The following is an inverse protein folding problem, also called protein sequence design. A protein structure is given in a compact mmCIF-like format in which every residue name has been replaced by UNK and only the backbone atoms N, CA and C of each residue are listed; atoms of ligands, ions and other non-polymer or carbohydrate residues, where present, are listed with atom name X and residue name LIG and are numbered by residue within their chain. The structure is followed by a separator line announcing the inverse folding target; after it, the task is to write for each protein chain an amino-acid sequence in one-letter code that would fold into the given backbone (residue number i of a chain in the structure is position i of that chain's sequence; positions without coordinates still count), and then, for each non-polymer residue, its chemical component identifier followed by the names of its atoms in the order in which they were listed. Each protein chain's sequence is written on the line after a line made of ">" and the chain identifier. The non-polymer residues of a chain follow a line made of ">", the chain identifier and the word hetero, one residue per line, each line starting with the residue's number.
data_IF_455988564910
#
_entry.id   IF_455988564910
#
_cell.length_a   1.000
_cell.length_b   1.000
_cell.length_c   1.000
_cell.angle_alpha   90.00
_cell.angle_beta   90.00
_cell.angle_gamma   90.00
#
_symmetry.space_group_name_H-M   'P 1'
#
loop_
_entity.id
_entity.type
_entity.pdbx_description
1 polymer ?
#
# COMPACT_ATOMS: atom_id res chain seq x y z
N UNK A 1 -38.37 8.68 3.64
CA UNK A 1 -37.03 8.66 3.61
C UNK A 1 -36.76 6.78 3.36
N UNK A 2 -35.85 6.77 2.04
CA UNK A 2 -35.55 5.65 1.24
C UNK A 2 -34.10 5.38 2.44
N UNK A 3 -34.08 3.65 2.45
CA UNK A 3 -33.27 3.01 3.46
C UNK A 3 -32.27 2.38 2.77
N UNK A 4 -31.10 2.28 3.26
CA UNK A 4 -29.85 1.98 2.57
C UNK A 4 -29.59 0.73 3.28
N UNK A 5 -28.85 0.00 2.72
CA UNK A 5 -27.81 -1.27 3.48
C UNK A 5 -26.09 -1.09 3.27
N UNK A 6 -25.17 -1.08 3.86
CA UNK A 6 -23.96 -0.40 4.37
C UNK A 6 -23.21 -1.46 4.41
N UNK A 7 -22.07 -1.82 3.82
CA UNK A 7 -21.25 -3.22 4.27
C UNK A 7 -20.23 -2.15 4.13
N UNK A 8 -19.02 -1.84 5.17
CA UNK A 8 -17.93 -1.61 4.92
C UNK A 8 -16.80 -2.29 4.51
N UNK A 9 -16.51 -3.53 4.06
CA UNK A 9 -15.80 -4.39 3.72
C UNK A 9 -16.14 -6.03 3.49
N UNK A 10 -15.84 -6.46 2.72
CA UNK A 10 -16.13 -7.93 2.95
C UNK A 10 -14.31 -8.89 1.64
N UNK A 11 -14.38 -9.72 2.65
CA UNK A 11 -13.22 -10.59 1.71
C UNK A 11 -13.83 -11.74 0.59
N UNK A 12 -13.99 -12.06 -0.56
CA UNK A 12 -13.39 -11.35 -1.34
C UNK A 12 -14.07 -10.99 -2.65
N UNK A 13 -15.34 -11.58 -2.52
CA UNK A 13 -16.57 -10.75 -3.59
C UNK A 13 -17.87 -10.76 -3.09
N UNK A 14 -18.87 -10.61 -3.02
CA UNK A 14 -20.62 -10.62 -3.03
C UNK A 14 -21.40 -9.98 -3.79
N UNK A 15 -22.17 -11.07 -3.78
CA UNK A 15 -23.65 -10.40 -3.97
C UNK A 15 -24.62 -10.96 -3.34
N UNK A 16 -25.72 -9.76 -3.50
CA UNK A 16 -26.46 -9.22 -2.27
C UNK A 16 -28.29 -9.36 -2.84
N UNK A 17 -28.95 -9.67 -1.84
CA UNK A 17 -30.26 -10.07 -1.87
C UNK A 17 -30.89 -9.53 -1.22
N UNK A 18 -32.04 -8.62 -1.03
CA UNK A 18 -33.05 -8.09 -0.13
C UNK A 18 -34.37 -8.92 -0.61
N UNK A 19 -34.91 -9.12 0.54
CA UNK A 19 -36.26 -10.43 -0.01
C UNK A 19 -36.51 -11.21 -1.22
N UNK A 20 -35.47 -11.93 -1.51
CA UNK A 20 -34.85 -12.66 -2.83
C UNK A 20 -34.74 -11.64 -4.27
N UNK A 21 -35.15 -10.24 -3.89
CA UNK A 21 -34.52 -9.60 -5.17
C UNK A 21 -33.03 -9.07 -5.40
N UNK A 22 -32.55 -9.33 -6.43
CA UNK A 22 -31.22 -9.08 -6.46
C UNK A 22 -30.84 -7.57 -6.49
N UNK A 23 -29.79 -6.92 -5.55
CA UNK A 23 -29.69 -5.61 -5.35
C UNK A 23 -28.19 -5.13 -5.89
N UNK A 24 -27.38 -6.36 -5.88
CA UNK A 24 -26.29 -6.35 -6.55
C UNK A 24 -24.93 -7.11 -6.23
N UNK A 25 -23.88 -7.07 -6.96
CA UNK A 25 -22.99 -8.05 -6.83
C UNK A 25 -21.28 -6.55 -6.70
N UNK A 26 -20.36 -7.33 -6.41
CA UNK A 26 -18.51 -7.05 -6.51
C UNK A 26 -18.44 -7.38 -7.74
N UNK A 27 -18.91 -7.46 -8.61
CA UNK A 27 -18.54 -8.37 -10.34
C UNK A 27 -18.41 -9.95 -10.14
N UNK A 28 -17.10 -10.58 -11.09
CA UNK A 28 -17.22 -11.82 -11.46
C UNK A 28 -16.97 -12.89 -10.22
N UNK A 29 -17.72 -13.90 -10.25
CA UNK A 29 -17.32 -15.10 -9.25
C UNK A 29 -16.52 -15.71 -9.76
N UNK A 30 -16.08 -16.44 -10.88
CA UNK A 30 -15.53 -17.13 -11.67
C UNK A 30 -14.05 -16.74 -11.78
N UNK A 31 -13.07 -17.53 -11.81
CA UNK A 31 -11.39 -17.48 -12.02
C UNK A 31 -11.17 -16.12 -13.40
N UNK A 32 -10.69 -15.28 -12.95
CA UNK A 32 -9.77 -14.64 -12.33
C UNK A 32 -11.51 -13.47 -11.15
N UNK A 33 -11.36 -13.99 -9.65
CA UNK A 33 -12.70 -13.54 -9.46
C UNK A 33 -12.21 -12.03 -8.81
N UNK A 34 -13.40 -11.11 -9.18
CA UNK A 34 -12.94 -10.15 -8.62
C UNK A 34 -12.76 -9.35 -7.40
N UNK A 35 -12.03 -8.47 -6.77
CA UNK A 35 -11.51 -8.67 -5.76
C UNK A 35 -11.96 -7.05 -4.81
N UNK A 36 -12.58 -7.28 -3.43
CA UNK A 36 -13.54 -6.06 -3.12
C UNK A 36 -13.16 -6.22 -1.82
N UNK A 37 -11.97 -6.45 -1.14
CA UNK A 37 -11.55 -6.65 -0.09
C UNK A 37 -11.04 -5.56 0.65
N UNK A 38 -10.95 -4.16 -0.84
CA UNK A 38 -10.40 -2.80 0.10
C UNK A 38 -11.62 -1.79 -0.38
N UNK A 39 -13.10 -2.76 -0.83
CA UNK A 39 -14.80 -2.08 -1.26
C UNK A 39 -15.35 -1.57 -0.29
N UNK A 40 -15.72 -0.56 -0.10
CA UNK A 40 -16.82 -0.63 0.76
C UNK A 40 -18.55 -0.90 -0.49
N UNK A 41 -19.33 -1.49 0.16
CA UNK A 41 -20.72 -1.62 -0.44
C UNK A 41 -21.90 -0.95 -0.15
N UNK A 42 -22.54 -0.34 -0.90
CA UNK A 42 -24.03 0.35 -0.42
C UNK A 42 -25.30 0.71 -1.38
N UNK A 43 -26.04 -0.20 -1.28
CA UNK A 43 -27.27 -0.37 -1.63
C UNK A 43 -28.46 0.17 -1.60
N UNK A 44 -29.73 1.05 -2.07
CA UNK A 44 -30.19 1.79 -1.17
C UNK A 44 -31.29 0.53 -1.83
N UNK A 45 -32.39 0.17 -0.60
CA UNK A 45 -33.77 -0.84 -0.83
C UNK A 45 -34.93 -0.29 -0.73
N UNK A 46 -34.96 -0.80 -2.37
CA UNK A 46 -36.25 -0.46 -2.95
C UNK A 46 -37.64 -0.56 -1.91
N UNK A 47 -38.35 0.70 -1.93
CA UNK A 47 -39.78 0.43 -1.33
C UNK A 47 -40.43 -0.58 -1.40
N UNK A 48 -40.52 -0.81 -2.95
CA UNK A 48 -41.20 -2.54 -3.45
C UNK A 48 -41.07 -3.32 -2.16
N UNK A 49 -39.79 -3.68 -2.34
CA UNK A 49 -39.61 -4.95 -1.99
C UNK A 49 -39.64 -5.05 -0.29
N UNK A 50 -40.39 -3.96 0.48
CA UNK A 50 -40.14 -4.41 2.15
C UNK A 50 -41.91 -5.05 2.12
N UNK A 51 -41.63 -6.16 3.28
CA UNK A 51 -42.55 -6.50 3.57
C UNK A 51 -43.25 -6.52 5.27
N UNK A 52 -44.51 -6.38 4.88
CA UNK A 52 -44.69 -6.65 6.48
C UNK A 52 -44.15 -8.03 7.66
N UNK A 53 -43.62 -7.41 8.74
CA UNK A 53 -42.84 -8.64 9.69
C UNK A 53 -41.79 -8.47 8.99
N UNK A 54 -40.93 -9.67 8.99
CA UNK A 54 -39.73 -9.93 8.81
C UNK A 54 -39.27 -9.98 7.18
N UNK A 55 -38.02 -8.89 7.16
CA UNK A 55 -36.84 -8.66 6.00
C UNK A 55 -35.93 -9.63 5.98
N UNK A 56 -35.96 -10.11 5.13
CA UNK A 56 -34.10 -10.75 4.62
C UNK A 56 -33.27 -10.01 3.84
N UNK A 57 -32.10 -10.11 4.58
CA UNK A 57 -31.27 -9.51 3.27
C UNK A 57 -29.93 -10.89 3.57
N UNK A 58 -30.36 -11.32 2.35
CA UNK A 58 -29.20 -12.72 1.75
C UNK A 58 -27.49 -11.96 1.29
N UNK A 59 -26.36 -12.71 1.92
CA UNK A 59 -25.59 -12.47 0.95
C UNK A 59 -24.67 -13.43 0.40
N UNK A 60 -24.55 -13.53 -0.84
CA UNK A 60 -23.85 -14.96 -1.36
C UNK A 60 -22.23 -14.30 -1.34
N UNK A 61 -21.60 -15.00 -0.35
CA UNK A 61 -20.07 -14.83 -0.06
C UNK A 61 -19.00 -15.71 -1.19
N UNK A 62 -18.29 -15.02 -1.42
CA UNK A 62 -16.90 -15.86 -1.77
C UNK A 62 -15.50 -15.34 -1.06
N UNK A 63 -14.85 -16.41 -0.51
CA UNK A 63 -13.91 -15.59 0.19
C UNK A 63 -12.73 -16.63 -0.11
N UNK A 64 -11.07 -16.28 0.03
CA UNK A 64 -10.23 -17.33 0.30
C UNK A 64 -10.54 -17.88 0.97
N UNK A 65 -10.07 -19.76 1.31
CA UNK A 65 -9.78 -20.13 2.38
C UNK A 65 -8.79 -19.78 3.65
N UNK A 66 -9.32 -20.12 4.84
CA UNK A 66 -8.99 -19.05 5.70
C UNK A 66 -9.55 -17.39 6.38
N UNK A 67 -9.54 -16.91 5.33
CA UNK A 67 -9.70 -15.67 4.92
C UNK A 67 -11.23 -14.62 5.07
N UNK A 68 -12.38 -15.27 5.31
CA UNK A 68 -13.72 -15.23 5.41
C UNK A 68 -14.03 -13.94 6.38
N UNK A 69 -13.75 -13.10 5.66
CA UNK A 69 -14.33 -12.01 6.75
C UNK A 69 -15.25 -11.17 6.15
N UNK A 70 -16.69 -11.02 6.97
CA UNK A 70 -17.54 -10.14 6.32
C UNK A 70 -17.54 -9.04 7.66
N UNK A 71 -17.96 -7.51 7.77
CA UNK A 71 -17.60 -6.54 8.23
C UNK A 71 -19.45 -6.62 8.72
N UNK A 72 -19.68 -5.95 9.59
CA UNK A 72 -20.96 -5.71 10.74
C UNK A 72 -21.49 -4.87 9.32
N UNK A 73 -23.02 -5.40 8.83
CA UNK A 73 -23.93 -4.33 7.92
C UNK A 73 -24.93 -3.60 8.72
N UNK A 74 -24.78 -2.00 8.34
CA UNK A 74 -25.66 -1.56 8.78
C UNK A 74 -27.04 -1.45 7.60
N UNK A 75 -28.16 -1.46 8.19
CA UNK A 75 -29.19 -0.80 7.79
C UNK A 75 -29.94 0.25 8.27
N UNK A 76 -30.29 1.20 8.04
CA UNK A 76 -30.69 2.57 8.01
C UNK A 76 -31.29 3.54 7.35
N UNK A 77 -31.60 4.97 7.37
CA UNK A 77 -31.85 5.85 6.28
C UNK A 77 -30.58 6.28 5.65
N UNK A 78 -30.90 6.57 4.70
CA UNK A 78 -29.99 6.75 2.97
C UNK A 78 -28.61 8.28 3.95
N UNK A 79 -29.93 8.71 4.11
CA UNK A 79 -29.15 10.18 4.64
C UNK A 79 -27.94 10.22 5.53
N UNK A 80 -28.05 8.86 6.67
CA UNK A 80 -27.19 8.43 7.91
C UNK A 80 -25.92 8.29 7.16
N UNK A 81 -26.22 6.95 6.52
CA UNK A 81 -25.53 6.22 6.00
C UNK A 81 -24.67 6.33 4.89
N UNK A 82 -24.87 6.93 4.01
CA UNK A 82 -24.27 7.64 2.86
C UNK A 82 -23.15 8.03 2.95
N UNK A 83 -22.76 9.19 4.10
CA UNK A 83 -21.97 10.09 4.24
C UNK A 83 -20.40 9.32 4.60
N UNK A 84 -20.92 8.07 5.57
CA UNK A 84 -19.73 7.19 6.20
C UNK A 84 -19.15 6.85 4.81
N UNK A 85 -20.45 6.14 3.98
CA UNK A 85 -19.99 5.06 2.63
C UNK A 85 -18.96 6.02 1.56
N UNK A 86 -19.56 6.96 1.11
CA UNK A 86 -18.64 8.41 0.61
C UNK A 86 -17.32 8.44 1.05
N UNK A 87 -16.90 8.66 2.21
CA UNK A 87 -15.97 8.82 2.90
C UNK A 87 -14.91 8.20 2.96
N UNK A 88 -15.13 6.98 3.16
CA UNK A 88 -14.91 5.34 3.41
C UNK A 88 -14.80 5.05 1.58
N UNK A 89 -15.03 5.61 0.76
CA UNK A 89 -14.81 4.98 -0.85
C UNK A 89 -13.56 5.78 -1.15
N UNK A 90 -14.05 7.29 -1.00
CA UNK A 90 -12.68 8.22 -0.95
C UNK A 90 -11.22 7.57 -0.73
N UNK A 91 -11.69 7.40 0.35
CA UNK A 91 -10.33 7.10 1.14
C UNK A 91 -9.56 6.03 0.66
N UNK A 92 -10.16 4.84 0.67
CA UNK A 92 -10.01 3.25 0.56
C UNK A 92 -9.75 3.06 -1.11
N UNK A 93 -10.61 3.64 -1.89
CA UNK A 93 -10.59 3.78 -3.36
C UNK A 93 -10.07 4.87 -4.27
N UNK A 94 -10.81 6.05 -4.09
CA UNK A 94 -10.71 6.97 -5.07
C UNK A 94 -8.85 7.80 -4.77
N UNK A 95 -8.90 8.10 -3.49
CA UNK A 95 -7.50 8.58 -3.50
C UNK A 95 -6.38 7.22 -3.56
N UNK A 96 -6.76 6.20 -2.70
CA UNK A 96 -5.25 5.10 -3.15
C UNK A 96 -5.33 5.07 -4.58
N UNK A 97 -6.44 5.05 -5.30
CA UNK A 97 -6.11 5.02 -6.96
C UNK A 97 -5.55 6.13 -7.57
N UNK A 98 -5.49 7.43 -7.05
CA UNK A 98 -5.03 8.52 -7.43
C UNK A 98 -3.72 8.41 -6.74
N UNK A 99 -3.32 8.16 -5.79
CA UNK A 99 -1.59 8.48 -5.07
C UNK A 99 -0.63 7.24 -6.27
N UNK A 100 -1.40 5.82 -6.11
CA UNK A 100 -0.96 4.93 -7.31
C UNK A 100 -0.88 5.35 -8.32
N UNK A 101 -1.78 5.73 -9.44
CA UNK A 101 -1.31 6.75 -10.50
C UNK A 101 -0.01 7.51 -10.52
N UNK A 102 -0.24 8.39 -9.44
CA UNK A 102 0.56 9.65 -9.66
C UNK A 102 2.17 8.86 -8.91
N UNK A 103 1.95 7.88 -7.89
CA UNK A 103 3.48 7.39 -7.45
C UNK A 103 4.07 6.40 -9.25
N UNK A 104 3.34 6.40 -9.79
CA UNK A 104 3.59 5.15 -11.15
C UNK A 104 4.57 6.25 -12.06
N UNK A 105 3.52 7.44 -12.34
CA UNK A 105 4.37 8.44 -12.99
C UNK A 105 5.35 9.21 -12.16
N UNK A 106 5.45 9.47 -11.05
CA UNK A 106 6.68 9.73 -10.31
C UNK A 106 8.15 8.59 -10.65
N UNK A 107 7.71 7.34 -10.36
CA UNK A 107 8.74 6.48 -10.70
C UNK A 107 9.19 6.18 -11.95
N UNK A 108 8.82 6.84 -12.91
CA UNK A 108 8.98 6.57 -14.21
C UNK A 108 9.85 8.18 -14.70
N UNK A 109 9.69 8.97 -14.05
CA UNK A 109 10.30 10.07 -14.04
C UNK A 109 11.77 10.64 -12.98
N UNK A 110 12.08 9.61 -11.93
CA UNK A 110 12.73 9.44 -11.23
C UNK A 110 13.76 8.61 -12.31
N UNK A 111 13.49 7.36 -12.48
CA UNK A 111 13.96 6.63 -13.61
C UNK A 111 14.71 7.46 -14.65
N UNK A 112 13.65 7.61 -15.25
CA UNK A 112 14.34 8.88 -16.64
C UNK A 112 15.64 9.48 -16.04
N UNK A 113 15.31 10.20 -14.65
CA UNK A 113 16.72 11.08 -13.83
C UNK A 113 17.93 10.37 -14.34
N UNK A 114 17.45 9.12 -13.61
CA UNK A 114 18.69 8.04 -13.34
C UNK A 114 19.18 7.94 -14.45
N UNK A 115 18.58 7.34 -16.01
CA UNK A 115 19.20 6.91 -17.02
C UNK A 115 19.63 7.94 -17.99
N UNK A 116 19.76 9.28 -17.28
CA UNK A 116 20.88 10.49 -17.50
C UNK A 116 22.26 10.65 -16.68
N UNK A 117 21.98 10.04 -15.42
CA UNK A 117 22.72 10.05 -14.58
C UNK A 117 23.11 8.84 -13.78
N UNK A 118 23.76 8.07 -14.43
CA UNK A 118 24.00 6.25 -14.54
C UNK A 118 25.01 6.44 -13.30
N UNK A 119 26.01 7.45 -12.57
CA UNK A 119 26.78 7.18 -11.81
C UNK A 119 26.22 8.05 -10.26
N UNK A 120 25.25 8.08 -10.37
CA UNK A 120 23.70 8.40 -9.48
C UNK A 120 23.04 7.25 -8.65
N UNK A 121 23.25 5.93 -8.66
CA UNK A 121 22.12 4.76 -8.09
C UNK A 121 21.07 4.88 -7.23
N UNK A 122 21.43 6.35 -6.18
CA UNK A 122 20.21 6.20 -5.17
C UNK A 122 18.96 6.51 -6.18
N UNK A 123 19.47 7.44 -7.20
CA UNK A 123 18.09 7.41 -7.89
C UNK A 123 17.32 6.79 -8.62
N UNK A 124 18.15 5.48 -8.71
CA UNK A 124 17.79 4.14 -9.58
C UNK A 124 16.91 3.73 -8.01
N UNK A 125 17.28 3.28 -7.07
CA UNK A 125 17.19 2.02 -6.51
C UNK A 125 15.53 2.71 -5.54
N UNK A 126 15.83 4.25 -5.53
CA UNK A 126 14.59 5.21 -5.11
C UNK A 126 13.39 4.78 -6.13
N UNK A 127 13.52 5.11 -7.73
CA UNK A 127 12.47 4.73 -8.70
C UNK A 127 11.90 3.63 -8.94
N UNK A 128 12.88 2.72 -8.73
CA UNK A 128 12.38 1.03 -8.34
C UNK A 128 12.21 0.88 -7.07
N UNK A 129 11.79 1.77 -5.89
CA UNK A 129 11.17 1.32 -4.73
C UNK A 129 10.04 1.98 -5.08
N UNK A 130 9.68 3.21 -5.44
CA UNK A 130 8.71 3.60 -6.40
C UNK A 130 7.40 2.84 -7.27
N UNK A 131 8.11 2.42 -7.79
CA UNK A 131 7.57 1.32 -8.67
C UNK A 131 7.18 0.08 -8.03
N UNK A 132 7.75 -0.41 -7.19
CA UNK A 132 7.20 -1.75 -6.87
C UNK A 132 5.85 -1.53 -5.85
N UNK A 133 6.34 -0.13 -4.99
CA UNK A 133 5.09 0.01 -4.47
C UNK A 133 3.80 0.07 -4.80
N UNK A 134 4.42 1.20 -6.24
CA UNK A 134 2.72 1.46 -7.43
C UNK A 134 2.31 -0.26 -7.41
N UNK A 135 3.26 -1.45 -8.36
CA UNK A 135 2.65 -3.19 -8.26
C UNK A 135 2.09 -3.07 -7.20
N UNK A 136 2.65 -3.29 -5.95
CA UNK A 136 1.77 -3.62 -5.01
C UNK A 136 0.55 -3.23 -4.59
N UNK A 137 0.85 -1.70 -5.15
CA UNK A 137 -0.98 -1.18 -4.75
C UNK A 137 -1.69 -1.14 -5.26
N UNK A 138 -1.52 -2.14 -7.41
CA UNK A 138 -2.59 -2.53 -7.75
C UNK A 138 -3.33 -3.46 -7.46
N UNK A 139 -3.01 -4.13 -6.29
CA UNK A 139 -3.53 -5.54 -5.37
C UNK A 139 -4.61 -4.71 -4.48
N UNK A 140 -5.10 -3.21 -4.30
CA UNK A 140 -5.80 -2.82 -3.50
C UNK A 140 -6.65 -2.09 -4.83
N UNK A 141 -6.10 -1.53 -5.62
CA UNK A 141 -6.98 -0.66 -6.89
C UNK A 141 -7.62 -1.62 -8.13
N UNK A 142 -7.04 -2.82 -8.53
CA UNK A 142 -7.56 -3.45 -9.83
C UNK A 142 -8.76 -4.52 -8.66
N UNK A 143 -9.98 -4.29 -9.30
CA UNK A 143 -11.10 -5.07 -9.02
C UNK A 143 -10.97 -6.27 -9.97
N UNK A 144 -10.48 -6.05 -10.80
CA UNK A 144 -10.24 -7.50 -12.04
C UNK A 144 -9.13 -7.43 -12.57
N UNK A 145 -8.53 -8.49 -11.59
CA UNK A 145 -6.98 -8.63 -11.91
C UNK A 145 -6.75 -9.49 -13.55
N UNK A 146 -5.55 -8.90 -13.74
CA UNK A 146 -5.58 -9.54 -15.66
C UNK A 146 -4.84 -10.78 -15.36
N UNK A 147 -4.55 -11.98 -14.32
CA UNK A 147 -4.20 -12.65 -14.41
C UNK A 147 -5.08 -13.81 -13.14
N UNK A 148 -4.51 -15.15 -13.29
CA UNK A 148 -5.46 -15.82 -11.64
C UNK A 148 -4.97 -15.21 -10.67
N UNK A 149 -5.83 -15.65 -9.64
CA UNK A 149 -5.62 -14.82 -8.35
C UNK A 149 -4.64 -15.15 -7.72
N UNK A 150 -3.79 -16.75 -7.73
CA UNK A 150 -3.12 -16.57 -6.50
C UNK A 150 -1.98 -15.78 -7.30
N UNK A 151 -1.34 -16.27 -8.54
CA UNK A 151 -0.62 -15.48 -9.15
C UNK A 151 -0.50 -13.88 -8.76
N UNK A 152 -1.50 -13.40 -9.23
CA UNK A 152 -1.28 -11.80 -9.12
C UNK A 152 -1.42 -11.23 -7.53
N UNK A 153 -1.75 -12.26 -6.23
CA UNK A 153 -1.59 -11.92 -5.22
C UNK A 153 0.20 -12.49 -4.82
N UNK A 154 0.58 -13.34 -5.83
CA UNK A 154 2.13 -13.81 -4.92
C UNK A 154 2.37 -12.67 -5.49
N UNK A 155 2.38 -12.08 -6.65
CA UNK A 155 3.23 -11.05 -7.55
C UNK A 155 3.34 -9.53 -6.88
N UNK A 156 2.02 -9.29 -6.36
CA UNK A 156 1.64 -8.01 -5.56
C UNK A 156 2.87 -8.10 -3.88
N UNK A 157 2.40 -9.22 -3.48
CA UNK A 157 3.07 -8.83 -2.50
C UNK A 157 4.92 -9.56 -2.43
N UNK A 158 5.17 -9.77 -3.35
CA UNK A 158 6.57 -9.96 -3.94
C UNK A 158 6.91 -8.61 -4.11
N UNK A 159 6.26 -7.47 -4.81
CA UNK A 159 6.15 -6.52 -4.78
C UNK A 159 6.72 -5.09 -3.76
N UNK A 160 5.66 -5.85 -3.10
CA UNK A 160 6.12 -4.94 -1.56
C UNK A 160 7.05 -5.53 -0.56
N UNK A 161 8.13 -6.88 -1.19
CA UNK A 161 9.08 -7.57 -0.59
C UNK A 161 10.29 -6.70 -0.68
N UNK A 162 9.99 -6.31 -2.41
CA UNK A 162 11.35 -5.66 -3.37
C UNK A 162 10.93 -4.31 -2.91
N UNK A 163 10.43 -3.70 -2.76
CA UNK A 163 10.19 -2.10 -1.92
C UNK A 163 10.70 -2.42 -0.76
N UNK A 164 10.87 -2.75 0.02
CA UNK A 164 11.69 -2.86 1.03
C UNK A 164 12.98 -2.88 0.62
N UNK A 165 13.42 -3.95 -0.16
CA UNK A 165 14.71 -4.27 -0.51
C UNK A 165 15.27 -2.93 -1.24
N UNK A 166 14.40 -2.60 -1.88
CA UNK A 166 15.05 -1.31 -2.69
C UNK A 166 15.38 0.07 -2.07
N UNK A 167 14.05 -0.20 -0.85
CA UNK A 167 14.23 1.59 -0.09
C UNK A 167 15.70 1.08 1.29
N UNK A 168 16.05 0.05 1.28
CA UNK A 168 17.06 -0.54 1.91
C UNK A 168 18.33 0.35 1.06
N UNK A 169 18.59 -0.46 -0.37
CA UNK A 169 19.90 0.12 -0.70
C UNK A 169 19.56 1.81 -1.29
N UNK A 170 18.72 2.25 -1.35
CA UNK A 170 18.50 3.37 -1.59
C UNK A 170 18.97 4.50 -0.27
N UNK A 171 18.60 3.94 1.26
CA UNK A 171 19.69 4.55 2.07
C UNK A 171 20.85 3.86 2.24
N UNK A 172 21.32 3.06 2.14
CA UNK A 172 22.42 3.00 1.70
C UNK A 172 23.50 3.70 1.13
N UNK A 173 22.83 3.90 -0.50
CA UNK A 173 23.17 4.93 -1.43
C UNK A 173 23.10 6.34 -0.71
N UNK A 174 22.19 6.70 -0.72
CA UNK A 174 21.81 8.03 0.09
C UNK A 174 22.92 8.14 1.00
N UNK A 175 23.38 7.74 2.03
CA UNK A 175 24.03 7.65 2.97
C UNK A 175 25.57 7.34 2.66
N UNK A 176 26.24 7.41 1.73
CA UNK A 176 27.19 7.12 0.87
C UNK A 176 27.65 5.38 1.75
N UNK A 177 27.02 4.54 2.09
CA UNK A 177 27.06 3.33 2.78
C UNK A 177 27.32 2.74 1.56
N UNK A 178 28.75 1.39 1.59
CA UNK A 178 28.38 0.31 0.55
C UNK A 178 28.72 -0.75 1.80
N UNK A 179 27.83 -1.95 1.70
CA UNK A 179 28.14 -2.93 2.55
C UNK A 179 27.92 -3.87 1.47
N UNK A 180 28.55 -4.46 0.77
CA UNK A 180 28.14 -5.88 -0.08
C UNK A 180 27.60 -6.83 0.36
N UNK A 181 28.15 -7.60 1.68
CA UNK A 181 27.85 -8.29 2.36
C UNK A 181 25.87 -8.59 2.73
N UNK A 182 25.47 -7.37 3.24
CA UNK A 182 24.44 -7.12 3.53
C UNK A 182 23.75 -6.78 2.15
N UNK A 183 23.87 -6.25 1.06
CA UNK A 183 23.18 -5.83 0.07
C UNK A 183 23.11 -7.39 -0.76
N UNK A 184 23.96 -8.20 -0.63
CA UNK A 184 23.52 -9.59 -1.08
C UNK A 184 22.57 -10.71 0.27
N UNK A 185 23.00 -10.46 1.39
CA UNK A 185 21.87 -10.79 1.97
C UNK A 185 20.28 -10.33 1.75
N UNK A 186 20.26 -8.89 1.80
CA UNK A 186 18.96 -8.63 1.40
C UNK A 186 18.47 -9.34 0.07
N UNK A 187 19.36 -9.38 -0.76
CA UNK A 187 18.59 -9.98 -2.36
C UNK A 187 18.38 -10.97 -2.18
N UNK A 188 18.99 -12.18 -1.16
CA UNK A 188 18.83 -13.40 -0.86
C UNK A 188 17.56 -13.76 -0.32
N UNK A 189 16.97 -12.36 0.53
CA UNK A 189 15.82 -12.34 1.57
C UNK A 189 14.91 -12.85 0.50
N UNK A 190 15.38 -11.77 -0.59
CA UNK A 190 14.12 -11.28 -1.73
C UNK A 190 14.08 -13.16 -2.23
N UNK A 191 14.85 -13.63 -2.83
CA UNK A 191 14.76 -14.46 -3.79
C UNK A 191 13.83 -15.20 -2.69
N UNK A 192 14.44 -15.77 -1.30
CA UNK A 192 13.72 -16.49 -0.63
C UNK A 192 12.54 -16.46 -0.35
N UNK A 193 12.01 -15.04 0.14
CA UNK A 193 10.28 -14.88 0.43
C UNK A 193 9.47 -14.99 -1.15
N UNK A 194 10.21 -14.87 -2.17
CA UNK A 194 9.71 -15.28 -3.27
C UNK A 194 9.07 -16.39 -3.62
N UNK A 195 10.26 -17.32 -3.20
CA UNK A 195 9.75 -18.74 -3.51
C UNK A 195 9.16 -19.49 -2.54
N UNK A 196 9.30 -18.61 -1.03
CA UNK A 196 8.49 -19.30 0.14
C UNK A 196 7.09 -19.10 -0.42
N UNK A 197 6.78 -17.56 -1.24
CA UNK A 197 5.27 -17.13 -0.87
C UNK A 197 4.52 -17.99 -2.70
N UNK A 198 5.60 -18.39 -3.40
CA UNK A 198 4.90 -19.06 -4.71
C UNK A 198 4.57 -20.67 -4.37
N UNK A 199 4.47 -21.06 -2.96
CA UNK A 199 4.56 -22.46 -2.78
C UNK A 199 2.98 -22.42 -2.70
N UNK A 200 1.90 -23.60 -3.26
CA UNK A 200 0.44 -23.73 -3.89
C UNK A 200 -0.32 -23.68 -2.83
N UNK A 201 0.12 -24.20 -1.67
CA UNK A 201 -0.38 -24.64 -0.18
C UNK A 201 -1.33 -23.42 0.62
N UNK A 202 -2.48 -22.95 0.23
CA UNK A 202 -3.27 -22.06 0.53
C UNK A 202 -3.23 -21.24 1.95
N UNK A 203 -3.07 -22.19 3.12
CA UNK A 203 -2.80 -22.25 4.21
C UNK A 203 -1.09 -21.11 4.71
N UNK A 204 -0.36 -22.33 4.15
CA UNK A 204 1.11 -22.04 4.32
C UNK A 204 1.02 -20.28 3.32
N UNK A 205 0.53 -20.42 2.40
CA UNK A 205 0.36 -19.00 1.84
C UNK A 205 0.26 -17.89 2.85
N UNK A 206 -0.68 -17.92 3.47
CA UNK A 206 -1.13 -16.48 5.08
C UNK A 206 0.38 -16.63 5.75
N UNK A 207 0.36 -17.95 6.16
CA UNK A 207 1.87 -17.50 7.58
C UNK A 207 3.28 -17.21 6.77
N UNK A 208 3.46 -17.66 5.11
CA UNK A 208 4.55 -17.40 4.43
C UNK A 208 4.53 -15.50 4.17
N UNK A 209 3.44 -15.22 4.00
CA UNK A 209 3.16 -13.82 3.94
C UNK A 209 3.31 -13.07 5.27
N UNK A 210 2.83 -13.72 6.49
CA UNK A 210 2.95 -13.06 7.33
C UNK A 210 4.58 -12.68 8.11
N UNK A 211 4.92 -13.71 7.97
CA UNK A 211 6.30 -14.17 8.04
C UNK A 211 7.36 -12.69 7.39
N UNK A 212 7.11 -12.84 5.63
CA UNK A 212 7.72 -12.04 5.04
C UNK A 212 7.50 -10.54 5.09
N UNK A 213 6.03 -10.62 5.62
CA UNK A 213 6.18 -8.68 6.06
C UNK A 213 6.37 -8.41 7.07
N UNK A 214 6.50 -9.16 8.39
CA UNK A 214 7.63 -9.12 9.88
C UNK A 214 9.16 -8.44 9.22
N UNK A 215 9.63 -9.78 8.02
CA UNK A 215 11.13 -8.91 7.65
C UNK A 215 10.80 -7.98 6.63
N UNK A 216 9.88 -7.41 6.06
CA UNK A 216 10.14 -6.16 5.40
C UNK A 216 10.08 -5.16 6.39
N UNK A 217 9.15 -5.30 7.60
CA UNK A 217 9.17 -4.06 8.75
C UNK A 217 10.52 -4.26 9.28
N UNK A 218 10.96 -5.06 9.49
CA UNK A 218 12.37 -4.96 10.14
C UNK A 218 13.24 -4.09 9.33
N UNK A 219 13.60 -5.07 8.28
CA UNK A 219 13.67 -3.87 7.18
C UNK A 219 13.95 -2.67 6.93
N UNK A 220 12.96 -2.15 6.89
CA UNK A 220 12.51 -1.04 6.92
C UNK A 220 12.91 -0.34 8.10
N UNK A 221 12.98 -1.29 9.38
CA UNK A 221 12.84 -0.50 11.01
C UNK A 221 14.60 -0.40 10.97
N UNK A 222 15.66 -1.09 10.53
CA UNK A 222 16.64 -1.51 10.53
C UNK A 222 17.51 -0.14 9.53
N UNK A 223 16.84 0.69 8.54
CA UNK A 223 16.76 1.36 7.96
C UNK A 223 17.05 2.74 8.93
N UNK A 224 15.97 2.76 9.20
CA UNK A 224 15.30 3.92 10.37
C UNK A 224 16.30 4.63 11.77
N UNK A 225 16.63 3.06 12.00
CA UNK A 225 17.58 3.36 13.46
C UNK A 225 19.17 4.21 12.47
N UNK A 226 19.76 3.07 11.23
CA UNK A 226 20.66 3.78 10.69
C UNK A 226 20.75 5.67 10.26
N UNK A 227 19.70 6.14 9.65
CA UNK A 227 19.56 7.36 9.58
C UNK A 227 19.82 7.92 10.47
N UNK A 228 18.90 7.50 12.02
CA UNK A 228 18.70 8.14 13.39
C UNK A 228 20.11 7.89 13.90
N UNK A 229 21.18 6.90 13.57
CA UNK A 229 22.30 7.16 14.04
C UNK A 229 22.97 7.74 13.37
N UNK A 230 23.00 8.20 11.92
CA UNK A 230 23.72 9.70 11.12
C UNK A 230 23.20 10.90 12.00
N UNK A 231 21.82 10.66 11.99
CA UNK A 231 21.16 12.08 12.42
C UNK A 231 22.45 12.25 14.14
N UNK A 232 22.43 11.41 14.95
CA UNK A 232 22.93 11.94 16.28
C UNK A 232 24.70 12.36 16.24
N UNK A 233 24.91 12.03 14.53
CA UNK A 233 26.43 12.42 14.85
C UNK A 233 26.24 13.91 14.30
N UNK A 234 25.37 14.92 13.69
CA UNK A 234 25.14 16.39 13.53
C UNK A 234 24.75 16.18 11.87
N UNK A 235 24.26 15.44 11.73
CA UNK A 235 23.93 15.63 10.06
C UNK A 235 21.83 15.76 10.40
N UNK A 236 22.01 16.21 11.03
CA UNK A 236 20.49 16.42 11.17
C UNK A 236 19.34 17.20 10.00
N UNK A 237 20.25 18.15 9.77
CA UNK A 237 20.03 18.72 8.41
C UNK A 237 19.80 17.90 6.71
N UNK A 238 20.23 17.06 7.16
CA UNK A 238 20.68 16.34 5.91
C UNK A 238 19.71 15.36 5.39
N UNK A 239 19.87 14.96 6.54
CA UNK A 239 19.06 13.29 6.65
C UNK A 239 17.45 13.53 7.55
N UNK A 240 17.74 14.17 8.19
CA UNK A 240 16.57 14.41 9.09
C UNK A 240 14.78 14.30 7.94
N UNK A 241 14.90 14.96 6.79
CA UNK A 241 13.65 14.64 6.10
C UNK A 241 13.63 12.76 5.97
N UNK A 242 14.77 11.93 5.70
CA UNK A 242 14.44 11.06 5.43
C UNK A 242 13.92 10.00 6.47
N UNK A 243 14.83 10.65 7.75
CA UNK A 243 14.63 9.66 9.27
C UNK A 243 13.26 9.86 9.30
N UNK A 244 12.28 10.95 8.97
CA UNK A 244 11.12 11.80 9.20
C UNK A 244 10.16 10.55 8.59
N UNK A 245 10.29 10.37 7.39
CA UNK A 245 10.05 9.97 6.32
C UNK A 245 9.63 8.10 6.56
N UNK A 246 10.96 7.80 7.19
CA UNK A 246 10.96 6.12 7.37
C UNK A 246 10.44 5.81 8.93
N UNK A 247 10.04 6.80 10.16
CA UNK A 247 9.89 6.77 10.69
C UNK A 247 7.63 7.39 10.46
N UNK A 248 7.82 7.75 9.63
CA UNK A 248 6.55 7.78 9.52
C UNK A 248 5.60 6.00 8.48
N UNK A 249 6.86 5.79 7.87
CA UNK A 249 6.18 4.51 7.46
C UNK A 249 6.13 3.15 8.64
N UNK A 250 7.28 3.58 9.11
CA UNK A 250 7.15 2.33 10.52
C UNK A 250 6.07 2.42 11.45
N UNK A 251 5.43 3.86 11.67
CA UNK A 251 4.18 3.98 12.38
C UNK A 251 2.97 3.59 11.68
N UNK A 252 2.58 3.51 10.34
CA UNK A 252 1.72 3.41 9.38
C UNK A 252 2.22 1.70 9.72
N UNK A 253 3.14 1.26 9.17
CA UNK A 253 3.19 -0.37 9.29
C UNK A 253 3.46 -1.03 10.41
N UNK A 254 3.44 -0.03 11.86
CA UNK A 254 3.15 -0.94 13.03
C UNK A 254 1.80 -0.65 13.57
N UNK A 255 0.66 0.49 13.75
CA UNK A 255 -0.83 0.51 13.16
C UNK A 255 -1.16 -0.65 12.33
N UNK A 256 -0.83 -1.18 10.96
CA UNK A 256 -1.29 -2.10 10.42
C UNK A 256 -1.14 -3.92 11.16
N UNK A 257 -0.06 -3.74 11.39
CA UNK A 257 0.21 -4.97 11.70
C UNK A 257 -0.37 -5.14 13.01
N UNK A 258 -0.59 -4.05 14.25
CA UNK A 258 -1.51 -4.16 15.12
C UNK A 258 -3.04 -4.63 14.91
N UNK A 259 -3.59 -4.37 13.67
CA UNK A 259 -4.64 -4.46 12.83
C UNK A 259 -4.92 -6.09 12.17
N UNK A 260 -3.79 -6.80 12.02
CA UNK A 260 -4.09 -8.09 11.76
C UNK A 260 -3.52 -9.26 13.06
N UNK A 261 -3.23 -8.77 14.02
CA UNK A 261 -3.84 -9.34 15.55
C UNK A 261 -4.92 -9.78 15.65
N UNK A 262 -4.98 -11.64 15.81
CA UNK A 262 -6.12 -11.91 16.22
C UNK A 262 -7.16 -11.07 16.93
N UNK A 263 -8.25 -11.75 16.79
CA UNK A 263 -9.39 -10.68 17.19
C UNK A 263 -10.06 -11.38 18.73
N UNK A 264 -9.70 -12.70 18.98
CA UNK A 264 -10.23 -13.04 19.51
C UNK A 264 -10.03 -13.27 21.35
N UNK A 265 -8.89 -12.28 21.65
CA UNK A 265 -8.75 -12.27 23.00
C UNK A 265 -9.06 -10.43 23.27
N UNK A 266 -9.68 -9.84 22.10
CA UNK A 266 -10.44 -8.57 22.60
C UNK A 266 -11.98 -8.38 22.88
N UNK A 267 -12.40 -7.31 24.23
CA UNK A 267 -13.73 -7.28 24.73
C UNK A 267 -14.36 -6.69 23.28
N UNK A 268 -15.75 -7.58 23.21
CA UNK A 268 -16.80 -7.57 22.01
C UNK A 268 -16.90 -5.89 21.47
N UNK A 269 -16.51 -4.77 22.24
CA UNK A 269 -16.47 -3.37 21.91
C UNK A 269 -15.45 -3.15 21.53
N UNK A 270 -14.54 -3.60 21.73
CA UNK A 270 -13.05 -3.03 21.13
C UNK A 270 -13.29 -3.73 19.87
N UNK A 271 -13.58 -5.01 19.63
CA UNK A 271 -13.21 -5.78 18.21
C UNK A 271 -14.23 -5.39 17.35
N UNK A 272 -15.52 -4.25 17.78
CA UNK A 272 -16.22 -3.81 17.20
C UNK A 272 -15.92 -2.58 16.34
N UNK A 273 -15.51 -1.86 17.69
CA UNK A 273 -14.56 -0.29 16.88
C UNK A 273 -13.28 -1.10 16.31
N UNK A 274 -12.55 -1.64 16.45
CA UNK A 274 -11.42 -2.34 15.68
C UNK A 274 -12.01 -2.46 14.44
N UNK A 275 -13.30 -2.99 14.04
CA UNK A 275 -13.57 -3.60 12.42
C UNK A 275 -13.92 -2.30 12.31
N UNK A 276 -14.86 -1.38 12.78
CA UNK A 276 -15.49 -0.21 12.11
C UNK A 276 -14.11 0.89 11.67
N UNK A 277 -13.33 0.93 12.54
CA UNK A 277 -12.18 2.09 11.95
C UNK A 277 -10.80 0.63 11.39
N UNK A 278 -11.38 -0.03 10.56
CA UNK A 278 -9.88 -0.66 10.01
C UNK A 278 -9.75 -0.12 8.67
N UNK A 279 -8.39 0.80 8.85
CA UNK A 279 -8.00 1.39 7.78
C UNK A 279 -6.37 0.75 7.67
N UNK A 280 -6.38 0.35 6.53
CA UNK A 280 -4.71 -0.25 6.42
C UNK A 280 -4.56 1.07 6.23
N UNK A 281 -3.32 1.64 6.97
CA UNK A 281 -3.09 3.26 6.95
C UNK A 281 -1.32 3.19 6.27
N UNK A 282 -0.79 2.11 6.16
CA UNK A 282 -0.04 2.38 5.47
C UNK A 282 0.44 2.72 3.84
N UNK A 283 -1.08 1.68 3.24
CA UNK A 283 -1.43 1.94 2.06
C UNK A 283 -1.67 4.05 1.31
N UNK A 284 -1.82 4.52 2.34
CA UNK A 284 -2.06 6.00 2.42
C UNK A 284 -0.76 7.15 3.03
N UNK A 285 -0.01 6.51 3.62
CA UNK A 285 0.72 7.06 4.20
C UNK A 285 2.60 6.67 3.21
N UNK A 286 2.47 5.53 2.53
CA UNK A 286 3.89 5.45 2.31
C UNK A 286 3.57 5.93 0.49
N UNK A 287 2.39 6.12 0.13
CA UNK A 287 2.64 6.83 -1.14
C UNK A 287 2.98 8.50 -0.75
N UNK A 288 2.29 8.63 -0.15
CA UNK A 288 2.51 10.09 0.45
C UNK A 288 4.20 10.35 0.57
N UNK A 289 4.39 9.48 1.39
CA UNK A 289 5.92 10.31 1.63
C UNK A 289 6.59 9.62 0.87
N UNK A 290 6.43 8.57 -0.07
CA UNK A 290 7.43 8.51 -1.50
C UNK A 290 7.22 9.61 -2.43
N UNK A 291 6.32 10.11 -2.43
CA UNK A 291 5.69 11.70 -3.72
C UNK A 291 6.81 12.79 -3.25
N UNK A 292 6.53 12.12 -1.18
CA UNK A 292 7.15 13.65 -0.65
C UNK A 292 8.60 14.07 -0.98
N UNK A 293 9.35 12.32 -0.93
CA UNK A 293 10.51 11.79 -0.91
C UNK A 293 10.89 12.34 -2.33
N UNK A 294 10.06 12.24 -3.00
CA UNK A 294 10.37 12.33 -4.47
C UNK A 294 10.65 14.01 -5.33
N UNK A 295 9.65 15.05 -4.56
CA UNK A 295 9.99 16.21 -4.71
C UNK A 295 11.41 16.58 -4.11
N UNK A 296 11.50 15.90 -2.85
CA UNK A 296 13.09 16.47 -2.10
C UNK A 296 14.13 15.96 -3.07
N UNK A 297 14.17 14.70 -3.75
CA UNK A 297 15.13 14.43 -4.81
C UNK A 297 15.33 15.12 -5.76
N UNK A 298 14.39 15.67 -6.46
CA UNK A 298 13.83 16.59 -7.04
C UNK A 298 14.22 17.76 -7.56
N UNK A 299 14.64 18.56 -6.39
CA UNK A 299 15.16 19.81 -5.55
C UNK A 299 16.43 19.73 -5.53
N UNK A 300 17.12 18.58 -4.69
CA UNK A 300 18.75 18.35 -4.71
C UNK A 300 19.21 18.30 -6.28
N UNK A 301 18.03 17.49 -7.23
CA UNK A 301 18.87 17.44 -8.55
C UNK A 301 19.00 18.97 -9.31
N UNK A 302 17.96 19.72 -9.23
CA UNK A 302 17.86 20.94 -9.51
C UNK A 302 19.21 21.94 -9.11
N UNK A 303 18.98 21.75 -7.73
CA UNK A 303 19.97 22.52 -7.09
C UNK A 303 21.68 22.25 -7.94
N UNK A 304 22.07 20.99 -7.60
CA UNK A 304 22.85 20.35 -8.08
C UNK A 304 23.14 20.75 -9.39
N UNK A 305 22.52 21.20 -10.46
CA UNK A 305 22.02 21.70 -11.85
C UNK A 305 22.32 22.75 -12.03
N UNK A 306 22.29 23.70 -11.18
CA UNK A 306 22.17 25.11 -10.80
C UNK A 306 23.58 25.77 -10.85
N UNK A 307 24.30 24.52 -9.79
CA UNK A 307 25.68 24.96 -9.00
C UNK A 307 26.71 24.42 -10.12
N UNK A 308 26.58 23.54 -10.70
CA UNK A 308 27.42 23.39 -12.29
C UNK A 308 27.20 24.10 -13.36
N UNK A 309 25.84 24.71 -13.56
CA UNK A 309 26.02 25.43 -14.58
C UNK A 309 26.47 26.72 -14.21
N UNK A 310 26.32 27.56 -12.76
CA UNK A 310 26.91 28.27 -12.63
C UNK A 310 28.37 28.21 -11.83
N UNK A 311 28.83 27.13 -11.93
CA UNK A 311 30.54 26.94 -12.10
C UNK A 311 31.22 26.90 -13.81
N UNK A 312 30.27 26.12 -14.63
CA UNK A 312 30.88 26.15 -16.10
C UNK A 312 30.72 27.77 -16.36
N UNK A 313 29.81 28.44 -15.98
CA UNK A 313 30.06 30.06 -16.39
C UNK A 313 31.16 31.02 -15.78
N UNK A 314 31.22 30.07 -14.77
CA UNK A 314 32.70 30.84 -14.42
C UNK A 314 34.03 30.71 -14.75
N UNK A 315 34.25 29.44 -15.00
CA UNK A 315 35.27 28.49 -15.73
C UNK A 315 35.18 29.17 -17.28
N UNK A 316 34.29 29.60 -18.28
CA UNK A 316 34.22 30.34 -19.51
C UNK A 316 34.56 31.35 -19.42
N UNK A 317 34.06 32.55 -18.66
CA UNK A 317 34.87 33.58 -18.23
C UNK A 317 36.65 33.88 -17.72
N UNK A 318 36.72 33.23 -16.80
CA UNK A 318 38.37 32.80 -16.79
C UNK A 318 39.00 32.39 -18.34
N UNK A 319 38.41 31.26 -19.14
CA UNK A 319 39.33 30.92 -19.43
C UNK A 319 39.50 32.50 -21.32
N UNK A 320 38.51 33.19 -21.03
CA UNK A 320 38.40 34.18 -22.03
C UNK A 320 39.27 35.64 -22.02
N UNK A 321 39.43 35.62 -20.15
CA UNK A 321 40.33 36.52 -19.75
C UNK A 321 41.62 36.62 -19.91
#
# INVERSE_FOLDING_TARGET
>A
EPWGLYLWWLNLNGAFYFNGAFLGDGGRFSEPIARNWNKPFFFVLPASLWKPGDNEILIRLHSDPGWGILSPIEVGPVSRLRPDFELRRFLQVDLTRGLTITLLVASTLVLAVWWRRRHDPQYFWFGLACLMWGVFSTYLVLRDPPMSGPVFRWLSHLALDAWAVCMALFVHRYLGIRRPRQEKLLGLLLVGAGTLTALPALIWQGYAFMVTHTLTFMIIAWQALRVFGHWRKGRWREHGLLGIALGALLLAGLHDLLLALPLDNLPSELARIRLKYHFILLHLAAPIVLLFLTGHLGRRFADALYDAETLNRELESRVEA
#
